data_IF_544172620349
#
_entry.id   IF_544172620349
#
_cell.length_a   1.000
_cell.length_b   1.000
_cell.length_c   1.000
_cell.angle_alpha   90.00
_cell.angle_beta   90.00
_cell.angle_gamma   90.00
#
_symmetry.space_group_name_H-M   'P 1'
#
loop_
_entity.id
_entity.type
_entity.pdbx_description
1 polymer ?
#
# COMPACT_ATOMS: atom_id res chain seq x y z
N UNK A 1 -9.01 17.54 22.87
CA UNK A 1 -7.67 17.48 22.87
C UNK A 1 -7.16 15.80 22.26
N UNK A 2 -6.11 15.96 21.14
CA UNK A 2 -5.39 14.47 20.92
C UNK A 2 -4.92 13.96 21.69
N UNK A 3 -5.05 12.64 21.93
CA UNK A 3 -4.72 11.86 22.74
C UNK A 3 -3.25 11.52 22.03
N UNK A 4 -2.11 11.77 23.46
CA UNK A 4 -0.75 10.99 22.77
C UNK A 4 -0.70 9.25 22.88
N UNK A 5 -0.78 8.54 22.16
CA UNK A 5 -1.00 7.60 21.92
C UNK A 5 0.59 6.70 22.36
N UNK A 6 0.86 5.38 22.86
CA UNK A 6 2.22 4.58 23.46
C UNK A 6 2.72 4.18 21.63
N UNK A 7 1.68 3.90 21.23
CA UNK A 7 2.02 2.87 19.98
C UNK A 7 1.30 3.40 18.81
N UNK A 8 1.55 3.68 17.55
CA UNK A 8 0.58 3.53 16.46
C UNK A 8 1.77 2.63 15.18
N UNK A 9 0.39 2.09 14.50
CA UNK A 9 1.05 1.07 13.60
C UNK A 9 -0.23 1.70 12.27
N UNK A 10 0.88 2.02 11.01
CA UNK A 10 0.98 2.65 10.27
C UNK A 10 1.08 1.71 8.84
N UNK A 11 -0.16 1.24 8.46
CA UNK A 11 0.07 0.30 7.56
C UNK A 11 0.07 0.77 5.96
N UNK A 12 1.14 0.44 4.95
CA UNK A 12 0.63 0.30 3.01
C UNK A 12 -0.62 -0.67 3.10
N UNK A 13 -1.22 -0.57 2.08
CA UNK A 13 -2.22 -0.87 1.41
C UNK A 13 -1.80 -1.74 0.29
N UNK A 14 -1.18 -1.03 -0.87
CA UNK A 14 -0.92 -2.11 -2.01
C UNK A 14 0.48 -3.20 -1.78
N UNK A 15 0.34 -4.57 -2.26
CA UNK A 15 1.06 -5.46 -2.04
C UNK A 15 1.46 -5.29 -0.28
N UNK A 16 0.59 -4.97 0.40
CA UNK A 16 1.07 -4.82 1.88
C UNK A 16 -0.04 -6.11 2.55
N UNK A 17 -1.50 -5.12 2.03
CA UNK A 17 -2.42 -5.80 2.79
C UNK A 17 -3.51 -6.35 1.67
N UNK A 18 -2.88 -5.89 0.46
CA UNK A 18 -3.80 -6.00 -0.80
C UNK A 18 -2.96 -6.49 -2.05
N UNK A 19 -3.32 -7.39 -2.67
CA UNK A 19 -2.86 -8.07 -3.60
C UNK A 19 -2.63 -7.44 -5.14
N UNK A 20 -2.23 -6.40 -5.20
CA UNK A 20 -2.13 -5.50 -6.58
C UNK A 20 -1.47 -5.91 -7.44
N UNK A 21 -0.71 -6.56 -7.67
CA UNK A 21 0.15 -7.37 -8.96
C UNK A 21 -1.17 -7.95 -9.29
N UNK A 22 -1.79 -8.85 -8.79
CA UNK A 22 -2.74 -9.38 -9.26
C UNK A 22 -3.95 -8.36 -9.85
N UNK A 23 -4.53 -7.07 -9.41
CA UNK A 23 -5.65 -6.32 -9.72
C UNK A 23 -4.77 -5.95 -10.94
N UNK A 24 -3.56 -5.39 -11.15
CA UNK A 24 -3.00 -5.11 -12.23
C UNK A 24 -3.16 -6.38 -13.46
N UNK A 25 -2.62 -7.46 -13.06
CA UNK A 25 -2.96 -8.81 -13.95
C UNK A 25 -4.41 -8.89 -14.84
N UNK A 26 -5.33 -8.75 -13.48
CA UNK A 26 -6.90 -8.34 -14.13
C UNK A 26 -7.06 -7.60 -14.50
N UNK A 27 -6.57 -6.51 -15.17
CA UNK A 27 -6.87 -5.47 -15.49
C UNK A 27 -6.39 -6.08 -17.23
N UNK A 28 -4.92 -6.36 -16.66
CA UNK A 28 -3.90 -6.41 -18.29
C UNK A 28 -4.75 -7.89 -19.30
N UNK A 29 -5.59 -8.99 -18.49
CA UNK A 29 -6.29 -9.95 -18.99
C UNK A 29 -7.35 -8.54 -19.66
N UNK A 30 -8.54 -8.12 -18.74
CA UNK A 30 -9.35 -7.33 -19.44
C UNK A 30 -8.99 -6.32 -20.18
N UNK A 31 -7.90 -5.82 -20.29
CA UNK A 31 -7.99 -4.88 -21.79
C UNK A 31 -7.70 -5.48 -22.89
N UNK A 32 -6.68 -6.79 -22.52
CA UNK A 32 -6.59 -7.54 -23.78
C UNK A 32 -7.49 -8.29 -24.66
N UNK A 33 -8.63 -8.67 -23.68
CA UNK A 33 -9.87 -9.03 -24.15
C UNK A 33 -10.79 -7.79 -24.67
N UNK A 34 -10.78 -6.81 -24.38
CA UNK A 34 -12.01 -5.98 -24.56
C UNK A 34 -11.22 -4.82 -25.79
N UNK A 35 -9.90 -4.53 -25.93
CA UNK A 35 -9.44 -3.79 -26.86
C UNK A 35 -8.12 -4.42 -27.89
N UNK A 36 -7.95 -5.48 -27.09
CA UNK A 36 -6.49 -6.71 -28.19
C UNK A 36 -5.31 -6.30 -27.49
N UNK A 37 -4.55 -6.74 -27.68
CA UNK A 37 -3.00 -6.75 -27.09
C UNK A 37 -2.33 -5.59 -27.30
N UNK A 38 -2.19 -5.24 -28.12
CA UNK A 38 -1.73 -3.81 -28.70
C UNK A 38 -1.95 -2.98 -28.00
N UNK A 39 -3.35 -2.64 -27.57
CA UNK A 39 -4.05 -1.08 -26.83
C UNK A 39 -3.72 -1.27 -25.55
N UNK A 40 -3.93 -2.85 -25.35
CA UNK A 40 -3.61 -3.16 -23.38
C UNK A 40 -2.06 -2.59 -23.57
N UNK A 41 -0.63 -2.94 -24.41
CA UNK A 41 0.15 -2.79 -24.33
C UNK A 41 0.26 -1.01 -24.23
N UNK A 42 -0.55 -0.09 -25.24
CA UNK A 42 -0.35 1.31 -25.42
C UNK A 42 -1.28 1.82 -24.05
N UNK A 43 -1.68 1.03 -23.49
CA UNK A 43 -2.15 1.56 -21.86
C UNK A 43 -1.45 1.48 -20.65
N UNK A 44 -0.42 0.38 -20.95
CA UNK A 44 0.77 -0.03 -19.92
C UNK A 44 1.67 1.33 -20.03
N UNK A 45 2.42 1.33 -21.15
CA UNK A 45 2.84 2.53 -21.97
C UNK A 45 2.43 3.71 -20.92
N UNK A 46 1.22 4.15 -21.56
CA UNK A 46 0.59 5.72 -20.73
C UNK A 46 0.62 5.50 -19.55
N UNK A 47 0.39 4.73 -18.50
CA UNK A 47 0.64 4.67 -16.94
C UNK A 47 1.75 4.56 -16.92
N UNK A 48 2.84 4.13 -17.34
CA UNK A 48 4.37 4.31 -16.97
C UNK A 48 5.21 5.33 -17.21
N UNK A 49 4.45 6.41 -17.94
CA UNK A 49 4.32 7.76 -18.40
C UNK A 49 3.78 8.43 -17.39
N UNK A 50 2.99 8.37 -16.91
CA UNK A 50 2.26 8.95 -16.06
C UNK A 50 2.72 8.78 -14.85
N UNK A 51 2.88 7.45 -14.52
CA UNK A 51 3.97 7.21 -12.98
C UNK A 51 5.45 7.86 -12.93
N UNK A 52 5.87 8.13 -14.21
CA UNK A 52 7.00 8.83 -13.97
C UNK A 52 7.15 10.13 -13.69
N UNK A 53 6.20 10.90 -14.39
CA UNK A 53 5.58 12.21 -14.83
C UNK A 53 5.13 12.54 -12.82
N UNK A 54 3.85 11.94 -12.32
CA UNK A 54 3.32 11.93 -11.39
C UNK A 54 4.08 11.75 -9.87
N UNK A 55 4.99 10.86 -9.88
CA UNK A 55 5.57 9.79 -8.89
C UNK A 55 4.80 8.72 -8.31
N UNK A 56 3.44 8.88 -8.64
CA UNK A 56 2.79 7.28 -8.33
C UNK A 56 1.78 6.99 -9.17
N UNK A 57 1.32 5.90 -9.24
CA UNK A 57 0.26 5.35 -10.26
C UNK A 57 -1.05 5.62 -9.91
N UNK A 58 -1.22 6.26 -11.27
CA UNK A 58 -2.33 6.60 -11.38
C UNK A 58 -3.27 6.36 -12.44
N UNK A 59 -4.44 5.61 -11.87
CA UNK A 59 -5.11 4.79 -13.31
C UNK A 59 -5.91 5.48 -13.73
N UNK A 60 -6.67 6.59 -13.36
CA UNK A 60 -7.78 7.22 -13.67
C UNK A 60 -7.11 7.93 -14.50
N UNK A 61 -5.96 8.95 -14.44
CA UNK A 61 -5.09 9.71 -15.54
C UNK A 61 -4.88 8.96 -16.31
N UNK A 62 -4.61 8.23 -16.59
CA UNK A 62 -4.27 6.55 -17.30
C UNK A 62 -4.75 6.29 -18.23
N UNK A 63 -6.12 6.20 -17.93
CA UNK A 63 -7.38 6.12 -18.90
C UNK A 63 -8.00 7.39 -19.45
N UNK A 64 -8.05 8.53 -18.97
CA UNK A 64 -7.96 9.68 -19.59
C UNK A 64 -6.88 9.93 -20.72
N UNK A 65 -5.96 9.47 -20.44
CA UNK A 65 -4.55 9.88 -21.70
C UNK A 65 -4.61 8.45 -23.03
N UNK A 66 -5.66 7.62 -22.35
CA UNK A 66 -5.64 6.69 -23.24
C UNK A 66 -7.26 6.41 -23.93
N UNK A 67 -7.93 7.52 -23.53
CA UNK A 67 -9.03 7.78 -24.23
C UNK A 67 -8.85 8.91 -25.41
N UNK A 68 -7.87 9.73 -25.27
CA UNK A 68 -7.65 10.71 -25.74
C UNK A 68 -7.27 10.27 -27.16
N UNK A 69 -6.43 8.83 -27.41
CA UNK A 69 -5.69 7.60 -27.89
C UNK A 69 -7.02 7.19 -29.10
N UNK A 70 -8.27 7.05 -27.96
CA UNK A 70 -9.67 5.92 -28.80
C UNK A 70 -10.31 6.53 -28.14
N UNK A 71 -10.79 7.93 -28.67
CA UNK A 71 -12.23 9.19 -28.39
C UNK A 71 -13.35 8.36 -29.16
N UNK A 72 -13.11 7.95 -30.23
CA UNK A 72 -14.64 7.02 -31.03
C UNK A 72 -14.76 5.63 -30.23
N UNK A 73 -13.80 4.83 -29.11
CA UNK A 73 -14.43 3.61 -28.77
C UNK A 73 -15.16 3.47 -27.75
N UNK A 74 -16.69 3.61 -27.77
CA UNK A 74 -16.95 3.42 -26.42
C UNK A 74 -17.21 2.59 -25.15
N UNK A 75 -16.36 1.41 -25.47
CA UNK A 75 -15.71 0.64 -24.88
C UNK A 75 -14.60 0.82 -23.70
N UNK A 76 -13.57 2.63 -24.01
CA UNK A 76 -13.30 2.91 -23.12
C UNK A 76 -14.45 4.00 -22.06
N UNK A 77 -15.20 4.34 -22.09
CA UNK A 77 -16.44 4.82 -20.69
C UNK A 77 -16.39 3.26 -20.23
N UNK A 78 -16.83 2.31 -20.46
CA UNK A 78 -16.75 0.67 -19.32
C UNK A 78 -15.82 0.58 -18.74
N UNK A 79 -14.47 0.88 -18.88
CA UNK A 79 -13.07 1.01 -18.04
C UNK A 79 -13.05 1.44 -17.18
N UNK A 80 -14.08 2.55 -16.87
CA UNK A 80 -14.01 3.40 -15.31
C UNK A 80 -14.66 2.53 -14.39
N UNK A 81 -16.12 1.93 -14.93
CA UNK A 81 -16.99 1.77 -14.11
C UNK A 81 -15.92 -0.03 -13.66
N UNK A 82 -15.15 -0.48 -14.57
CA UNK A 82 -14.59 -1.72 -14.24
C UNK A 82 -13.53 -1.54 -13.27
N UNK A 83 -12.68 -0.40 -13.43
CA UNK A 83 -11.66 -0.22 -12.05
C UNK A 83 -12.68 0.30 -10.87
N UNK A 84 -13.52 1.05 -10.99
CA UNK A 84 -14.11 1.57 -9.79
C UNK A 84 -14.96 0.25 -8.83
N UNK A 85 -15.67 -0.49 -9.69
CA UNK A 85 -16.23 -1.51 -8.93
C UNK A 85 -15.97 -3.30 -8.94
N UNK A 86 -14.21 -3.08 -9.53
CA UNK A 86 -13.56 -4.22 -9.26
C UNK A 86 -13.89 -4.77 -7.67
N UNK A 87 -13.41 -6.03 -7.69
CA UNK A 87 -13.70 -7.08 -6.09
C UNK A 87 -12.31 -7.03 -5.43
N UNK A 88 -12.00 -5.69 -5.23
CA UNK A 88 -10.95 -5.38 -4.16
C UNK A 88 -11.22 -6.32 -2.93
N UNK A 89 -12.03 -6.85 -2.41
CA UNK A 89 -11.93 -7.71 -1.08
C UNK A 89 -11.47 -9.08 -1.69
N UNK A 90 -11.52 -9.44 -2.63
CA UNK A 90 -11.11 -11.08 -3.05
C UNK A 90 -9.89 -11.22 -3.05
N UNK A 91 -9.00 -9.64 -3.08
CA UNK A 91 -7.34 -9.37 -3.25
C UNK A 91 -6.79 -9.34 -2.00
N UNK A 92 -7.71 -9.11 -0.51
CA UNK A 92 -7.24 -9.27 0.69
C UNK A 92 -5.94 -10.29 1.01
N UNK A 93 -4.93 -9.83 0.96
CA UNK A 93 -3.74 -11.31 1.55
C UNK A 93 -4.73 -12.01 3.06
N UNK A 94 -4.40 -13.37 2.59
CA UNK A 94 -4.41 -14.36 3.82
C UNK A 94 -3.71 -13.18 4.65
N UNK A 95 -4.62 -13.44 5.82
CA UNK A 95 -4.46 -12.99 7.64
C UNK A 95 -4.58 -11.78 7.45
N UNK A 96 -4.44 -11.03 6.56
CA UNK A 96 -4.39 -9.42 6.40
C UNK A 96 -5.01 -8.72 8.20
N UNK A 97 -6.48 -8.26 7.71
CA UNK A 97 -7.59 -8.61 8.39
C UNK A 97 -6.92 -8.85 10.21
N UNK A 98 -6.32 -9.95 9.99
CA UNK A 98 -6.69 -10.60 11.32
C UNK A 98 -5.28 -9.73 12.34
N UNK A 99 -4.36 -9.74 11.20
CA UNK A 99 -3.25 -9.04 11.58
C UNK A 99 -3.39 -7.59 12.10
N UNK A 100 -3.94 -7.11 11.26
CA UNK A 100 -4.58 -5.57 11.61
C UNK A 100 -5.77 -5.41 13.38
N UNK A 101 -6.53 -7.05 13.44
CA UNK A 101 -6.97 -6.95 14.69
C UNK A 101 -5.93 -7.22 15.66
N UNK A 102 -5.23 -7.80 14.98
CA UNK A 102 -4.18 -8.41 16.22
C UNK A 102 -3.36 -6.98 16.96
N UNK A 103 -3.05 -6.18 15.74
CA UNK A 103 -1.90 -4.81 16.61
C UNK A 103 -3.14 -3.82 17.19
N UNK A 104 -4.01 -3.97 16.86
CA UNK A 104 -5.22 -2.92 17.56
C UNK A 104 -5.37 -3.24 19.06
N UNK A 105 -4.74 -4.30 19.01
CA UNK A 105 -4.87 -4.24 21.08
C UNK A 105 -3.64 -3.95 21.80
N UNK A 106 -3.16 -3.26 21.24
CA UNK A 106 -2.17 -2.21 21.62
C UNK A 106 -1.39 -0.83 20.89
N UNK A 107 -2.88 -0.35 20.28
CA UNK A 107 -3.12 0.86 19.83
C UNK A 107 -3.92 1.03 18.39
N UNK A 108 -3.69 2.25 18.04
CA UNK A 108 -4.27 2.56 16.66
C UNK A 108 -3.43 1.94 15.07
N UNK A 109 -4.86 1.23 14.33
CA UNK A 109 -3.92 0.66 13.13
C UNK A 109 -4.12 1.90 12.67
N UNK A 110 -3.83 2.71 11.55
CA UNK A 110 -4.01 3.21 10.78
C UNK A 110 -3.68 2.96 9.19
N UNK A 111 -4.48 3.20 7.83
CA UNK A 111 -3.32 3.11 6.82
C UNK A 111 -2.85 4.51 6.69
N UNK A 112 -1.67 3.91 5.60
CA UNK A 112 -0.67 5.14 5.09
C UNK A 112 -0.72 4.95 4.06
N UNK A 113 -0.83 5.40 3.21
CA UNK A 113 -0.88 4.91 1.56
C UNK A 113 -0.66 5.89 0.37
N UNK A 114 0.56 5.72 -0.74
CA UNK A 114 0.25 6.52 -2.09
C UNK A 114 -1.08 6.47 -2.40
N UNK A 115 -1.63 7.31 -3.19
CA UNK A 115 -2.12 7.32 -4.49
C UNK A 115 -2.99 8.58 -4.31
N UNK A 116 -4.37 8.56 -5.72
CA UNK A 116 -5.16 9.50 -5.65
C UNK A 116 -6.15 9.73 -4.93
N UNK A 117 -6.84 11.20 -5.34
CA UNK A 117 -7.78 11.04 -4.04
C UNK A 117 -9.22 10.78 -4.48
N UNK A 118 -9.09 9.78 -5.58
CA UNK A 118 -10.55 9.15 -5.94
C UNK A 118 -10.48 8.04 -5.83
N UNK A 119 -9.66 6.94 -6.58
CA UNK A 119 -9.50 5.62 -6.79
C UNK A 119 -9.21 5.02 -5.63
N UNK A 120 -7.44 5.70 -4.72
CA UNK A 120 -7.47 4.85 -3.77
C UNK A 120 -8.07 4.40 -2.66
N UNK A 121 -8.95 6.01 -2.46
CA UNK A 121 -10.22 6.02 -1.58
C UNK A 121 -11.05 4.95 -1.19
N UNK A 122 -11.46 4.28 -2.89
CA UNK A 122 -12.13 3.46 -2.94
C UNK A 122 -12.11 2.23 -3.02
N UNK A 123 -10.44 2.04 -3.67
CA UNK A 123 -9.91 0.69 -3.55
C UNK A 123 -9.90 0.36 -1.99
N UNK A 124 -10.10 1.09 -0.97
CA UNK A 124 -9.75 1.10 0.49
C UNK A 124 -11.13 0.61 0.95
N UNK A 125 -12.20 1.36 0.08
CA UNK A 125 -13.65 1.32 1.22
C UNK A 125 -14.16 -0.19 0.17
N UNK A 126 -13.87 -0.34 -0.92
CA UNK A 126 -14.42 -1.60 -1.87
C UNK A 126 -13.38 -2.78 -1.46
N UNK A 127 -12.19 -2.82 -0.82
CA UNK A 127 -11.87 -4.07 -0.16
C UNK A 127 -11.94 -4.15 1.55
N UNK A 128 -13.04 -3.19 2.04
CA UNK A 128 -13.58 -3.53 3.42
C UNK A 128 -12.48 -3.04 4.54
N UNK A 129 -11.50 -2.20 3.96
CA UNK A 129 -10.15 -2.09 4.74
C UNK A 129 -10.56 -0.75 5.34
N UNK A 130 -11.88 0.17 4.86
CA UNK A 130 -11.94 1.17 5.79
C UNK A 130 -12.76 0.74 6.82
N UNK A 131 -13.56 0.18 6.65
CA UNK A 131 -14.19 -0.19 8.63
C UNK A 131 -12.97 -1.36 9.23
N UNK A 132 -12.67 -1.83 8.54
CA UNK A 132 -11.09 -2.73 9.08
C UNK A 132 -10.19 -1.90 10.33
N UNK A 133 -10.07 -0.54 9.42
CA UNK A 133 -9.20 0.27 10.38
C UNK A 133 -9.81 1.79 10.55
N UNK A 134 -11.57 1.52 11.24
CA UNK A 134 -12.56 2.46 12.03
C UNK A 134 -12.28 3.69 11.63
N UNK A 135 -12.06 3.82 9.68
CA UNK A 135 -11.91 4.76 9.41
C UNK A 135 -10.84 5.87 9.24
N UNK A 136 -9.59 5.31 10.21
CA UNK A 136 -8.45 5.56 10.02
C UNK A 136 -7.63 5.63 8.28
N UNK A 137 -7.77 6.52 7.58
CA UNK A 137 -6.69 6.35 6.18
C UNK A 137 -6.74 7.66 6.46
N UNK A 138 -5.40 8.02 5.55
CA UNK A 138 -4.71 8.53 5.43
C UNK A 138 -3.71 8.33 3.94
N UNK A 139 -4.21 9.38 2.58
CA UNK A 139 -3.99 9.14 1.56
C UNK A 139 -2.84 10.22 1.18
N UNK A 140 -1.69 9.70 0.07
CA UNK A 140 -0.79 11.10 0.18
C UNK A 140 -0.67 10.99 -1.29
N UNK A 141 0.38 11.56 -2.06
CA UNK A 141 1.17 11.52 -3.42
C UNK A 141 2.68 11.29 -2.87
N UNK A 142 3.29 11.35 -1.97
CA UNK A 142 4.16 10.95 -1.22
C UNK A 142 4.28 10.38 0.63
N UNK A 143 3.98 9.48 0.63
CA UNK A 143 3.06 9.48 2.41
C UNK A 143 4.75 9.61 3.35
N UNK A 144 5.90 9.30 2.44
CA UNK A 144 7.09 9.15 3.30
C UNK A 144 7.63 11.17 3.36
N UNK A 145 6.80 11.75 3.07
CA UNK A 145 6.78 13.55 3.14
C UNK A 145 6.01 14.12 4.45
N UNK A 146 4.80 13.43 4.17
CA UNK A 146 3.78 13.54 5.38
C UNK A 146 3.85 13.14 6.44
N UNK A 147 4.87 12.98 7.42
CA UNK A 147 5.26 12.52 8.29
C UNK A 147 4.97 13.09 9.48
N UNK A 148 5.39 14.63 9.14
CA UNK A 148 4.49 15.95 10.39
C UNK A 148 2.95 15.54 10.27
N UNK A 149 2.17 15.47 9.07
CA UNK A 149 0.89 15.20 9.66
C UNK A 149 0.56 13.86 9.85
N UNK A 150 1.13 12.98 9.49
CA UNK A 150 1.08 11.79 10.83
C UNK A 150 0.97 11.60 12.18
N UNK A 151 1.98 12.73 12.62
CA UNK A 151 2.00 12.58 13.94
C UNK A 151 1.16 13.81 14.34
N UNK A 152 0.63 14.69 13.54
CA UNK A 152 -0.62 15.91 13.95
C UNK A 152 -1.61 15.25 14.29
N UNK A 153 -2.15 14.16 13.23
CA UNK A 153 -3.66 13.39 13.46
C UNK A 153 -3.44 11.51 14.53
N UNK A 154 -2.18 11.21 14.34
CA UNK A 154 -1.61 10.12 15.28
C UNK A 154 -0.51 10.34 16.20
N UNK A 155 -0.48 11.92 17.27
CA UNK A 155 0.57 11.59 17.95
C UNK A 155 0.96 10.28 18.92
N UNK A 156 2.38 9.87 18.80
CA UNK A 156 2.68 9.09 19.15
C UNK A 156 4.15 8.97 20.20
N UNK A 157 4.15 7.90 20.73
CA UNK A 157 5.48 8.19 21.23
C UNK A 157 6.56 6.94 20.42
N UNK A 158 5.80 6.08 19.75
CA UNK A 158 6.20 5.07 18.79
C UNK A 158 5.57 4.77 17.93
N UNK A 159 6.32 4.52 16.72
CA UNK A 159 5.40 4.56 15.34
C UNK A 159 5.61 2.50 14.98
N UNK A 160 5.18 1.71 14.04
CA UNK A 160 5.14 1.12 13.89
C UNK A 160 4.89 0.98 11.88
N UNK A 161 5.59 1.06 11.19
CA UNK A 161 5.37 1.06 9.77
C UNK A 161 5.53 -0.35 9.03
N UNK A 162 4.47 -0.91 8.06
CA UNK A 162 4.46 -1.73 7.69
C UNK A 162 4.15 -1.38 6.23
N UNK A 163 4.69 -1.70 5.34
CA UNK A 163 5.31 -1.91 3.69
C UNK A 163 5.89 -2.60 2.94
N UNK A 164 5.76 -3.03 1.62
CA UNK A 164 6.16 -3.76 1.10
C UNK A 164 7.49 -2.94 0.43
N UNK A 165 7.72 -1.51 0.82
CA UNK A 165 8.94 -1.14 0.04
C UNK A 165 9.94 -0.76 0.92
N UNK A 166 11.42 -1.46 0.79
CA UNK A 166 11.96 -1.12 1.54
C UNK A 166 12.34 0.15 1.74
N UNK A 167 12.54 0.70 0.46
CA UNK A 167 12.69 2.31 0.11
C UNK A 167 12.21 3.33 0.62
N UNK A 168 10.50 2.55 1.21
CA UNK A 168 9.76 3.78 1.60
C UNK A 168 9.76 3.67 3.37
N UNK A 169 10.37 2.18 3.60
CA UNK A 169 11.00 2.03 4.98
C UNK A 169 12.35 2.14 5.48
N UNK A 170 13.21 2.38 4.58
CA UNK A 170 14.33 3.45 4.68
C UNK A 170 14.46 4.76 4.79
N UNK A 171 13.34 5.40 4.43
CA UNK A 171 13.17 6.85 4.26
C UNK A 171 12.56 7.44 5.81
N UNK A 172 11.39 6.65 6.04
CA UNK A 172 10.61 6.46 7.47
C UNK A 172 11.88 6.32 8.62
N UNK A 173 12.21 5.62 8.74
CA UNK A 173 13.43 5.29 9.57
C UNK A 173 14.30 6.28 9.59
N UNK A 174 15.12 6.73 8.77
CA UNK A 174 15.57 7.90 8.97
C UNK A 174 15.58 8.92 9.24
N UNK A 175 13.98 9.32 9.20
CA UNK A 175 13.49 10.56 9.45
C UNK A 175 12.60 10.53 11.04
N UNK A 176 12.18 9.43 11.53
CA UNK A 176 11.98 8.86 12.94
C UNK A 176 12.89 8.16 13.57
N UNK A 177 14.38 7.46 13.35
CA UNK A 177 15.17 6.86 13.86
C UNK A 177 14.79 5.56 14.90
N UNK A 178 14.54 5.79 16.55
CA UNK A 178 14.45 4.79 17.21
C UNK A 178 13.14 5.07 17.54
N UNK A 179 11.94 6.08 16.91
CA UNK A 179 10.50 6.09 17.44
C UNK A 179 9.90 5.63 16.58
N UNK A 180 10.39 4.57 15.46
CA UNK A 180 9.65 3.77 14.09
C UNK A 180 10.12 2.39 14.62
N UNK A 181 9.62 1.07 14.38
CA UNK A 181 9.85 -0.10 13.72
C UNK A 181 9.59 -0.44 12.43
N UNK A 182 10.42 -0.81 11.95
CA UNK A 182 9.81 -1.07 10.35
C UNK A 182 9.74 -2.82 10.32
N UNK A 183 8.19 -3.12 9.81
CA UNK A 183 8.02 -4.29 9.13
C UNK A 183 8.24 -4.43 7.83
N UNK A 184 8.62 -5.61 7.40
CA UNK A 184 8.56 -5.68 5.83
C UNK A 184 8.26 -7.12 5.45
N UNK A 185 6.78 -7.31 5.15
CA UNK A 185 6.22 -8.41 4.40
C UNK A 185 6.78 -8.73 2.90
N UNK A 186 7.28 -9.64 2.86
CA UNK A 186 8.03 -10.23 1.70
C UNK A 186 6.57 -10.52 0.47
N UNK A 187 5.88 -9.39 -0.21
CA UNK A 187 4.88 -9.74 -0.40
C UNK A 187 4.94 -8.78 -2.15
N UNK A 188 4.59 -8.75 -3.23
CA UNK A 188 4.38 -8.09 -4.06
C UNK A 188 5.72 -8.46 -5.17
N UNK A 189 6.08 -7.55 -6.05
CA UNK A 189 6.84 -7.93 -7.02
C UNK A 189 8.25 -7.06 -6.48
N UNK A 190 8.08 -5.65 -5.55
CA UNK A 190 8.98 -5.19 -4.85
C UNK A 190 10.15 -6.20 -3.95
N UNK A 191 8.90 -6.72 -2.86
CA UNK A 191 9.82 -7.78 -1.97
C UNK A 191 10.87 -8.76 -2.84
N UNK A 192 10.29 -9.50 -4.30
CA UNK A 192 11.17 -10.22 -4.74
C UNK A 192 12.32 -9.59 -5.68
N UNK A 193 12.20 -8.36 -5.71
CA UNK A 193 13.32 -8.08 -6.86
C UNK A 193 14.67 -7.83 -6.17
N UNK A 194 15.98 -8.53 -6.45
CA UNK A 194 16.96 -8.49 -6.08
C UNK A 194 18.32 -6.93 -5.55
N UNK A 195 17.85 -6.17 -6.83
CA UNK A 195 18.38 -5.16 -6.88
C UNK A 195 17.66 -3.74 -5.98
N UNK A 196 16.38 -3.89 -5.12
CA UNK A 196 15.86 -3.93 -4.42
C UNK A 196 16.30 -3.91 -3.18
N UNK A 197 16.68 -5.52 -3.15
CA UNK A 197 16.87 -6.13 -1.80
C UNK A 197 18.77 -6.02 -1.18
N UNK A 198 19.49 -5.91 -2.65
CA UNK A 198 20.85 -4.99 -2.52
C UNK A 198 20.81 -3.77 -1.96
N UNK A 199 20.11 -2.51 -2.65
CA UNK A 199 19.77 -1.34 -2.18
C UNK A 199 19.81 -0.91 -0.76
N UNK A 200 18.61 -1.51 -0.58
CA UNK A 200 18.17 -0.90 0.95
C UNK A 200 18.56 -1.40 2.08
N UNK A 201 19.25 -0.83 3.27
CA UNK A 201 18.81 -1.66 4.40
C UNK A 201 17.59 -2.39 5.03
N UNK A 202 18.01 -3.87 4.96
CA UNK A 202 16.67 -4.70 6.36
C UNK A 202 15.84 -4.21 7.22
N UNK A 203 14.91 -4.18 7.18
CA UNK A 203 13.69 -3.89 8.05
C UNK A 203 14.23 -4.51 9.24
N UNK A 204 13.25 -3.56 10.25
CA UNK A 204 13.37 -3.94 11.71
C UNK A 204 12.91 -5.71 11.93
N UNK A 205 11.88 -5.68 10.91
CA UNK A 205 11.38 -7.24 11.16
C UNK A 205 10.75 -7.28 9.63
N UNK A 206 11.13 -8.43 9.20
CA UNK A 206 10.53 -9.43 8.04
C UNK A 206 9.99 -10.55 8.30
N UNK A 207 8.61 -10.56 7.36
CA UNK A 207 7.39 -11.77 7.43
C UNK A 207 7.49 -12.18 5.96
N UNK A 208 7.33 -13.58 6.07
CA UNK A 208 7.00 -13.71 4.68
C UNK A 208 5.88 -13.38 3.79
N UNK A 209 4.68 -13.34 5.14
CA UNK A 209 3.14 -12.59 4.39
C UNK A 209 2.90 -12.19 5.89
N UNK A 210 2.19 -11.11 5.39
CA UNK A 210 1.35 -10.20 6.44
C UNK A 210 0.74 -11.09 7.79
N UNK A 211 -0.11 -12.01 6.99
CA UNK A 211 -0.65 -12.66 7.91
C UNK A 211 0.16 -12.75 9.49
N UNK A 212 1.38 -13.51 9.37
CA UNK A 212 2.34 -13.95 10.34
C UNK A 212 2.54 -12.30 11.33
N UNK A 213 2.26 -11.03 10.85
CA UNK A 213 2.25 -10.39 11.89
C UNK A 213 1.36 -10.78 13.33
N UNK A 214 -0.02 -11.66 13.14
CA UNK A 214 -0.54 -11.97 14.29
C UNK A 214 0.23 -13.14 15.11
N UNK A 215 1.33 -13.03 14.84
CA UNK A 215 2.18 -14.27 16.18
C UNK A 215 3.24 -13.14 16.53
N UNK A 216 3.61 -11.72 16.24
CA UNK A 216 4.46 -11.10 16.63
C UNK A 216 3.69 -10.71 18.24
N UNK A 217 4.65 -10.77 19.09
CA UNK A 217 4.22 -10.14 20.64
C UNK A 217 4.42 -8.46 20.64
N UNK A 218 4.00 -7.84 21.63
CA UNK A 218 4.22 -6.44 21.61
C UNK A 218 5.61 -6.03 21.75
N UNK A 219 6.09 -6.98 23.10
CA UNK A 219 8.11 -7.22 23.13
C UNK A 219 8.62 -6.50 21.43
N UNK A 220 8.40 -7.00 20.06
CA UNK A 220 8.98 -7.25 18.76
C UNK A 220 8.70 -5.58 18.19
N UNK A 221 8.00 -4.85 18.81
CA UNK A 221 7.26 -3.24 18.66
C UNK A 221 8.22 -2.44 19.76
N UNK A 222 8.31 -3.23 20.76
CA UNK A 222 8.64 -2.07 21.90
C UNK A 222 10.53 -1.73 21.90
N UNK A 223 11.14 -3.52 22.31
CA UNK A 223 12.16 -3.43 22.04
C UNK A 223 13.35 -2.45 21.53
N UNK A 224 14.20 -1.92 21.97
CA UNK A 224 15.41 -1.22 21.11
C UNK A 224 16.40 -2.36 21.11
N UNK A 225 16.28 -2.97 20.10
CA UNK A 225 17.38 -4.37 19.49
C UNK A 225 16.77 -4.76 18.24
N UNK A 226 18.08 -5.17 17.59
CA UNK A 226 18.03 -5.46 16.11
C UNK A 226 17.15 -6.93 15.60
N UNK A 227 16.73 -7.05 14.65
CA UNK A 227 16.53 -8.39 14.21
C UNK A 227 16.02 -9.47 15.23
N UNK A 228 14.67 -9.64 15.05
CA UNK A 228 13.86 -10.62 15.80
C UNK A 228 13.68 -11.50 14.36
N UNK A 229 14.30 -12.53 13.85
CA UNK A 229 13.78 -13.65 13.46
C UNK A 229 12.88 -14.17 13.51
N UNK A 230 11.45 -13.93 13.40
CA UNK A 230 10.36 -15.63 14.32
C UNK A 230 10.40 -16.61 13.25
N UNK A 231 10.62 -18.07 14.30
CA UNK A 231 10.71 -19.18 13.11
C UNK A 231 9.20 -19.29 12.80
#
# INVERSE_FOLDING_TARGET
MITMHSLVFLFDVDNTLLDNDRVQADLAEYLSRTFGVRDCGRYWEIFEDVRRELGYADYLGTLERFRLENMHDPRVLLMSSWLMDYPFGDRIYKGALSAVQHVQQWGPAVILSDGDAVFQPRKVDRSGLWAAFNGRVLIYIHKEQELADVERFYPAKRYVMIDDKLRILNTIKNSWGERVKTVFPKQGHYARDPHILATYQPADIQLDQIGELSNCPLAAFTSNGGGANFP
#
